data_IF_676192849094
#
_entry.id   IF_676192849094
#
_cell.length_a   1.000
_cell.length_b   1.000
_cell.length_c   1.000
_cell.angle_alpha   90.00
_cell.angle_beta   90.00
_cell.angle_gamma   90.00
#
_symmetry.space_group_name_H-M   'P 1'
#
loop_
_entity.id
_entity.type
_entity.pdbx_description
1 polymer ?
#
# COMPACT_ATOMS: atom_id res chain seq x y z
N UNK A 1 -4.20 1.63 11.48
CA UNK A 1 -3.31 1.70 11.04
C UNK A 1 -3.45 3.01 10.65
N UNK A 2 -2.16 4.02 10.53
CA UNK A 2 -1.92 5.08 10.47
C UNK A 2 -1.39 5.44 8.55
N UNK A 3 -2.82 6.26 8.78
CA UNK A 3 -2.25 6.73 7.03
C UNK A 3 -0.99 8.00 6.97
N UNK A 4 -0.17 8.21 5.93
CA UNK A 4 0.71 9.02 6.11
C UNK A 4 1.00 9.72 4.79
N UNK A 5 0.25 10.80 4.18
CA UNK A 5 0.61 11.09 3.13
C UNK A 5 1.97 11.91 2.55
N UNK A 6 2.78 11.17 1.35
CA UNK A 6 3.90 11.95 1.10
C UNK A 6 3.53 12.40 -0.77
N UNK A 7 3.93 13.60 -0.75
CA UNK A 7 4.42 14.34 -1.91
C UNK A 7 5.76 13.85 -2.12
N UNK A 8 5.72 12.84 -3.34
CA UNK A 8 7.48 12.48 -3.62
C UNK A 8 7.45 13.54 -5.18
N UNK A 9 8.39 14.01 -5.53
CA UNK A 9 9.11 14.66 -6.47
C UNK A 9 10.23 13.44 -7.62
N UNK A 10 10.20 12.45 -6.88
CA UNK A 10 11.01 11.04 -7.73
C UNK A 10 9.60 10.06 -7.50
N UNK A 11 9.89 9.02 -8.29
CA UNK A 11 9.09 7.68 -8.47
C UNK A 11 9.89 7.08 -7.55
N UNK A 12 10.74 6.83 -6.81
CA UNK A 12 11.28 6.13 -6.29
C UNK A 12 10.81 5.83 -4.41
N UNK A 13 10.53 5.03 -4.25
CA UNK A 13 10.36 4.34 -2.79
C UNK A 13 10.93 3.51 -2.48
N UNK A 14 11.67 3.68 -1.01
CA UNK A 14 12.52 2.59 -0.42
C UNK A 14 11.78 2.44 0.70
N UNK A 15 11.52 1.19 1.04
CA UNK A 15 11.13 0.57 2.75
C UNK A 15 12.35 1.30 3.65
N UNK A 16 11.26 1.69 4.84
CA UNK A 16 11.66 2.59 5.59
C UNK A 16 12.84 1.89 7.10
N UNK A 17 11.95 0.52 6.91
CA UNK A 17 12.57 -0.27 7.69
C UNK A 17 13.65 -1.13 7.06
N UNK A 18 13.40 -1.89 6.09
CA UNK A 18 14.63 -2.74 5.02
C UNK A 18 15.77 -2.03 4.16
N UNK A 19 15.42 -0.29 3.94
CA UNK A 19 15.91 0.18 3.00
C UNK A 19 16.16 -0.51 1.35
N UNK A 20 15.19 -1.45 1.00
CA UNK A 20 15.14 -2.10 -0.36
C UNK A 20 14.27 -0.64 -0.97
N UNK A 21 14.54 -1.17 -2.54
CA UNK A 21 13.41 -0.56 -3.31
C UNK A 21 12.61 -0.90 -3.57
N UNK A 22 11.35 -0.49 -3.42
CA UNK A 22 10.10 -0.79 -3.18
C UNK A 22 9.74 -0.59 -4.66
N UNK A 23 9.51 0.62 -5.02
CA UNK A 23 9.00 0.85 -6.86
C UNK A 23 10.03 1.84 -6.61
N UNK A 24 9.94 2.18 -8.31
CA UNK A 24 10.75 2.79 -9.27
C UNK A 24 10.03 3.57 -10.04
N UNK A 25 11.01 4.09 -10.98
CA UNK A 25 10.44 4.80 -12.54
C UNK A 25 10.49 3.45 -13.78
N UNK A 26 11.07 2.42 -13.04
CA UNK A 26 10.98 1.21 -14.03
C UNK A 26 9.80 0.29 -13.70
N UNK A 27 9.12 0.15 -12.66
CA UNK A 27 8.06 -0.54 -11.91
C UNK A 27 8.13 -1.05 -10.58
N UNK A 28 7.67 -1.80 -9.99
CA UNK A 28 7.33 -2.77 -9.25
C UNK A 28 8.77 -3.36 -9.00
N UNK A 29 9.84 -3.08 -7.51
CA UNK A 29 11.08 -3.61 -7.84
C UNK A 29 11.37 -4.61 -7.24
N UNK A 30 10.55 -5.26 -5.44
CA UNK A 30 10.99 -6.39 -5.00
C UNK A 30 9.77 -5.79 -3.74
N UNK A 31 9.29 -7.21 -3.01
CA UNK A 31 8.98 -7.35 -1.85
C UNK A 31 9.55 -7.70 -0.76
N UNK A 32 9.92 -6.34 0.05
CA UNK A 32 10.80 -6.30 1.01
C UNK A 32 9.37 -7.14 2.05
N UNK A 33 10.05 -7.85 2.89
CA UNK A 33 9.61 -8.66 3.30
C UNK A 33 8.79 -7.88 5.01
N UNK A 34 9.33 -6.67 5.10
CA UNK A 34 8.36 -6.07 5.58
C UNK A 34 6.61 -5.31 4.90
N UNK A 35 6.61 -5.40 3.85
CA UNK A 35 5.37 -4.57 2.77
C UNK A 35 4.64 -5.67 3.39
N UNK A 36 2.96 -5.25 3.08
CA UNK A 36 1.78 -5.45 3.63
C UNK A 36 1.37 -5.85 2.54
N UNK A 37 0.99 -4.75 1.64
CA UNK A 37 0.55 -4.31 0.32
C UNK A 37 0.84 -3.14 -0.61
N UNK A 38 0.02 -3.28 -1.63
CA UNK A 38 0.42 -2.57 -2.78
C UNK A 38 -0.90 -1.81 -3.33
N UNK A 39 -1.40 -0.55 -3.32
CA UNK A 39 -2.80 -0.52 -4.23
C UNK A 39 -2.79 0.70 -4.90
N UNK A 40 -3.04 0.77 -6.33
CA UNK A 40 -3.46 2.44 -7.25
C UNK A 40 -4.35 2.84 -7.31
N UNK A 41 -4.87 3.71 -6.95
CA UNK A 41 -6.17 4.73 -7.20
C UNK A 41 -6.76 3.70 -8.69
N UNK A 42 -6.06 3.83 -9.72
CA UNK A 42 -6.54 3.00 -11.12
C UNK A 42 -6.99 1.77 -11.09
N UNK A 43 -6.92 0.75 -9.93
CA UNK A 43 -7.52 -0.49 -10.29
C UNK A 43 -7.19 -1.36 -8.86
N UNK A 44 -7.99 -0.25 -7.83
CA UNK A 44 -8.16 -0.64 -6.36
C UNK A 44 -8.56 -2.13 -6.07
N UNK A 45 -9.48 -2.48 -6.64
CA UNK A 45 -10.18 -3.89 -6.46
C UNK A 45 -8.85 -5.07 -6.88
N UNK A 46 -7.55 -4.82 -7.66
CA UNK A 46 -6.32 -5.60 -7.86
C UNK A 46 -5.21 -5.07 -7.16
N UNK A 47 -4.78 -5.50 -5.95
CA UNK A 47 -3.77 -4.99 -5.35
C UNK A 47 -2.01 -5.53 -6.17
N UNK A 48 -1.17 -4.64 -6.59
CA UNK A 48 -0.59 -5.31 -7.41
C UNK A 48 0.47 -6.16 -6.43
N UNK A 49 0.47 -5.98 -5.07
CA UNK A 49 0.77 -6.86 -3.90
C UNK A 49 0.06 -6.80 -2.42
N UNK A 50 -0.34 -8.11 -2.21
CA UNK A 50 -1.35 -8.20 -0.33
C UNK A 50 -0.52 -9.60 0.06
N UNK A 51 -0.06 -9.31 1.49
CA UNK A 51 0.10 -10.60 2.12
C UNK A 51 -0.74 -11.59 2.44
N UNK A 52 -0.55 -12.65 2.92
CA UNK A 52 -1.58 -13.30 3.18
C UNK A 52 -2.50 -12.62 4.25
N UNK A 53 -2.03 -11.81 5.18
CA UNK A 53 -2.61 -11.57 6.23
C UNK A 53 -3.63 -10.24 6.12
N UNK A 54 -3.50 -9.80 5.09
CA UNK A 54 -4.28 -8.73 4.58
C UNK A 54 -5.07 -9.20 3.01
N UNK A 55 -4.96 -10.58 2.87
CA UNK A 55 -6.00 -10.76 2.00
C UNK A 55 -7.21 -11.39 1.85
N UNK A 56 -7.41 -12.03 3.18
CA UNK A 56 -9.03 -11.97 3.55
C UNK A 56 -9.67 -10.69 3.99
N UNK A 57 -9.05 -10.01 5.17
CA UNK A 57 -9.49 -8.87 4.98
C UNK A 57 -10.04 -8.04 3.57
N UNK A 58 -9.08 -7.92 2.87
CA UNK A 58 -9.76 -7.41 1.84
C UNK A 58 -10.33 -7.78 0.83
N UNK A 59 -10.41 -9.18 0.66
CA UNK A 59 -11.69 -10.10 -0.14
C UNK A 59 -13.14 -9.47 0.64
N UNK A 60 -13.12 -9.40 2.10
CA UNK A 60 -14.20 -9.21 2.89
C UNK A 60 -14.87 -7.78 2.78
N UNK A 61 -13.63 -6.62 3.01
CA UNK A 61 -14.25 -5.56 2.13
C UNK A 61 -14.88 -5.66 0.70
N UNK A 62 -14.29 -6.23 -0.05
CA UNK A 62 -15.00 -6.12 -1.59
C UNK A 62 -16.23 -6.99 -1.44
N UNK A 63 -16.52 -7.67 -0.41
CA UNK A 63 -17.76 -8.36 -0.67
C UNK A 63 -18.66 -7.81 0.01
N UNK A 64 -18.42 -6.00 1.29
CA UNK A 64 -19.05 -5.79 1.65
C UNK A 64 -19.66 -4.37 0.93
N UNK A 65 -19.06 -3.79 0.24
CA UNK A 65 -19.74 -2.80 -0.81
C UNK A 65 -20.11 -2.77 -1.74
N UNK A 66 -21.22 -2.18 -2.32
CA UNK A 66 -22.31 -2.54 -3.37
C UNK A 66 -21.48 -2.98 -4.64
N UNK A 67 -21.97 -3.66 -5.84
CA UNK A 67 -21.19 -4.04 -7.34
C UNK A 67 -21.11 -2.95 -8.06
N UNK A 68 -22.06 -1.46 -7.95
CA UNK A 68 -21.70 -0.84 -8.67
C UNK A 68 -20.41 0.45 -8.01
N UNK A 69 -19.97 0.21 -6.66
CA UNK A 69 -19.19 0.90 -6.26
C UNK A 69 -17.66 0.45 -6.33
N UNK A 70 -16.98 1.42 -7.07
CA UNK A 70 -15.74 1.21 -6.48
C UNK A 70 -15.17 1.06 -5.31
N UNK A 71 -14.42 0.05 -5.00
CA UNK A 71 -13.57 0.01 -3.80
C UNK A 71 -12.35 0.72 -3.27
N UNK A 72 -12.40 1.62 -1.88
CA UNK A 72 -11.67 3.00 -1.70
C UNK A 72 -10.71 2.59 -0.65
N UNK A 73 -9.44 2.05 -1.33
CA UNK A 73 -8.34 1.45 -0.57
C UNK A 73 -7.98 2.29 0.66
N UNK A 74 -8.03 3.88 0.82
CA UNK A 74 -7.84 4.50 1.79
C UNK A 74 -8.98 3.90 3.12
N UNK A 75 -10.50 3.95 2.40
CA UNK A 75 -10.97 3.49 3.44
C UNK A 75 -10.87 1.91 4.62
N UNK A 76 -10.57 1.05 3.23
CA UNK A 76 -10.31 -0.46 3.74
C UNK A 76 -8.91 0.02 4.69
N UNK A 77 -8.10 0.66 4.24
CA UNK A 77 -6.84 0.27 4.82
C UNK A 77 -6.68 1.60 6.42
N UNK A 78 -7.60 1.93 6.79
CA UNK A 78 -8.21 2.84 7.90
C UNK A 78 -8.60 2.18 8.92
N UNK A 79 -9.74 1.28 8.25
CA UNK A 79 -10.25 0.17 8.96
C UNK A 79 -9.82 -0.93 9.58
N UNK A 80 -8.32 -1.53 8.94
CA UNK A 80 -7.59 -2.40 9.67
C UNK A 80 -7.08 -1.85 11.32
N UNK A 81 -7.10 -2.18 12.06
CA UNK A 81 -6.55 -3.03 13.55
C UNK A 81 -5.18 -2.89 13.92
N UNK A 82 -3.87 -2.56 13.03
CA UNK A 82 -2.76 -2.85 13.17
C UNK A 82 -1.75 -1.50 12.96
N UNK A 83 -1.52 -1.13 14.48
CA UNK A 83 -0.87 0.15 14.80
C UNK A 83 0.53 0.11 14.59
N UNK A 84 1.34 -1.11 14.18
CA UNK A 84 2.89 -0.93 13.44
C UNK A 84 2.99 -0.95 11.94
N UNK A 85 1.71 -1.11 11.28
CA UNK A 85 1.63 -0.78 9.94
C UNK A 85 1.23 0.51 9.72
N UNK A 86 2.14 1.04 8.75
CA UNK A 86 2.02 2.25 8.27
C UNK A 86 1.12 2.09 6.67
N UNK A 87 0.55 2.66 6.44
CA UNK A 87 -0.05 3.20 4.76
C UNK A 87 0.91 4.42 4.42
N UNK A 88 1.32 3.82 3.40
CA UNK A 88 2.42 5.41 2.89
C UNK A 88 1.08 6.37 1.20
N UNK A 89 0.09 6.75 1.69
CA UNK A 89 -0.45 6.98 0.39
C UNK A 89 0.47 8.41 -0.53
N UNK A 90 0.90 7.92 -1.32
CA UNK A 90 1.93 8.26 -2.38
C UNK A 90 1.34 9.15 -3.50
N UNK A 91 1.63 10.43 -3.24
CA UNK A 91 1.37 11.12 -4.72
C UNK A 91 2.50 11.52 -5.49
N UNK A 92 2.68 11.20 -6.71
CA UNK A 92 3.88 11.33 -7.46
C UNK A 92 3.72 12.56 -8.40
N UNK A 93 4.74 13.53 -8.11
CA UNK A 93 4.85 14.92 -9.26
C UNK A 93 5.40 14.41 -10.83
N UNK A 94 3.93 14.99 -11.70
CA UNK A 94 4.30 14.00 -13.27
C UNK A 94 3.15 13.90 -13.43
N UNK A 95 2.48 12.23 -12.47
CA UNK A 95 1.61 11.80 -13.10
C UNK A 95 0.27 12.34 -11.92
N UNK A 96 -0.85 12.66 -12.96
CA UNK A 96 -1.96 13.53 -12.42
C UNK A 96 -3.31 12.98 -12.03
N UNK A 97 -3.54 12.75 -11.10
CA UNK A 97 -4.76 11.86 -10.82
C UNK A 97 -4.75 10.12 -10.22
N UNK A 98 -3.18 10.35 -10.05
CA UNK A 98 -2.66 8.85 -9.69
C UNK A 98 -2.15 8.64 -8.01
N UNK A 99 -3.15 7.91 -7.16
CA UNK A 99 -2.52 7.64 -5.87
C UNK A 99 -1.86 6.60 -5.41
N UNK A 100 -1.20 6.09 -4.94
CA UNK A 100 -0.55 4.73 -4.31
C UNK A 100 -0.55 4.43 -3.14
N UNK A 101 -1.07 3.49 -2.38
CA UNK A 101 -0.81 3.35 -0.90
C UNK A 101 -0.09 1.82 -1.15
N UNK A 102 1.04 2.40 -0.51
CA UNK A 102 2.13 0.86 0.31
C UNK A 102 2.08 1.01 1.62
N UNK A 103 1.78 -0.17 2.38
CA UNK A 103 1.79 -0.59 3.37
C UNK A 103 2.98 -1.21 3.53
N UNK A 104 3.50 -0.75 4.88
CA UNK A 104 4.78 -1.27 5.44
C UNK A 104 4.70 -1.58 6.95
N UNK A 105 4.94 -2.98 7.45
CA UNK A 105 5.28 -3.37 8.83
C UNK A 105 6.55 -2.26 8.97
N UNK A 106 5.71 -1.22 10.29
CA UNK A 106 7.39 -0.73 10.64
C UNK A 106 8.32 -1.12 11.91
N UNK A 107 7.40 -2.22 12.43
CA UNK A 107 8.11 -3.16 13.44
C UNK A 107 8.64 -4.56 12.95
N UNK A 108 9.01 -4.58 11.48
CA UNK A 108 9.51 -5.87 11.13
C UNK A 108 10.69 -5.92 11.41
N UNK A 109 10.96 -7.21 12.04
CA UNK A 109 12.47 -7.60 12.71
C UNK A 109 13.46 -7.91 11.31
N UNK A 110 14.31 -7.33 11.06
CA UNK A 110 15.73 -7.76 10.35
C UNK A 110 16.18 -8.88 10.53
N UNK A 111 16.45 -9.42 11.36
CA UNK A 111 16.79 -10.81 12.38
C UNK A 111 16.28 -11.55 12.73
N UNK A 112 14.88 -11.83 12.82
CA UNK A 112 13.63 -12.80 12.79
C UNK A 112 14.40 -13.94 12.24
#
# INVERSE_FOLDING_TARGET
MQIVKLQLDHLNFYCPVTGRLIYSNEGWEDDSPALKGYWVNLSPEVPYYITPEMTEPWKTYLASIHEDDTPDAAEFLAAIEEPNWIAFECSFAGITGDTGWIVIDMNYDLNA
#
